data_IF_085129080569
#
_entry.id   IF_085129080569
#
_cell.length_a   1.000
_cell.length_b   1.000
_cell.length_c   1.000
_cell.angle_alpha   90.00
_cell.angle_beta   90.00
_cell.angle_gamma   90.00
#
_symmetry.space_group_name_H-M   'P 1'
#
loop_
_entity.id
_entity.type
_entity.pdbx_description
1 polymer ?
#
# COMPACT_ATOMS: atom_id res chain seq x y z
N UNK A 1 12.78 -22.09 7.33
CA UNK A 1 12.55 -20.52 7.23
C UNK A 1 11.11 -20.73 7.53
N UNK A 2 10.84 -19.98 8.48
CA UNK A 2 9.63 -19.52 8.72
C UNK A 2 8.36 -18.57 7.73
N UNK A 3 7.36 -19.20 7.37
CA UNK A 3 6.64 -18.69 6.28
C UNK A 3 5.84 -17.69 6.64
N UNK A 4 5.94 -17.50 8.44
CA UNK A 4 5.00 -16.34 8.62
C UNK A 4 5.66 -14.91 9.39
N UNK A 5 6.56 -15.17 8.55
CA UNK A 5 6.94 -13.47 9.16
C UNK A 5 6.57 -12.40 8.14
N UNK A 6 5.17 -12.03 8.08
CA UNK A 6 5.04 -11.06 7.90
C UNK A 6 5.29 -9.93 8.30
N UNK A 7 5.69 -8.96 7.51
CA UNK A 7 6.19 -7.54 7.93
C UNK A 7 5.38 -6.81 7.09
N UNK A 8 5.02 -5.34 8.36
CA UNK A 8 4.55 -4.04 7.54
C UNK A 8 5.75 -3.35 7.93
N UNK A 9 5.91 -2.20 6.66
CA UNK A 9 6.69 -1.40 7.14
C UNK A 9 5.65 0.05 7.15
N UNK A 10 6.15 0.79 8.36
CA UNK A 10 5.39 2.38 8.13
C UNK A 10 6.44 3.42 7.51
N UNK A 11 5.56 4.11 6.18
CA UNK A 11 6.32 5.43 5.92
C UNK A 11 5.92 6.38 5.70
N UNK A 12 6.50 7.60 5.68
CA UNK A 12 5.89 8.94 5.17
C UNK A 12 6.34 8.56 3.87
N UNK A 13 5.41 8.72 3.13
CA UNK A 13 5.20 8.96 1.25
C UNK A 13 5.72 10.20 1.28
N UNK A 14 7.11 10.40 0.31
CA UNK A 14 7.03 11.48 -0.81
C UNK A 14 7.08 11.06 -2.00
N UNK A 15 6.81 12.15 -2.90
CA UNK A 15 6.67 12.18 -4.26
C UNK A 15 7.40 11.31 -4.84
N UNK A 16 7.03 10.05 -5.31
CA UNK A 16 7.64 8.67 -5.99
C UNK A 16 7.74 8.57 -7.21
N UNK A 17 8.44 7.67 -8.25
CA UNK A 17 8.51 7.28 -9.21
C UNK A 17 8.84 6.26 -9.67
N UNK A 18 7.72 5.91 -10.51
CA UNK A 18 6.83 4.22 -10.93
C UNK A 18 8.22 3.73 -11.31
N UNK A 19 8.64 2.42 -10.87
CA UNK A 19 9.74 1.78 -11.24
C UNK A 19 9.44 0.65 -12.26
N UNK A 20 10.28 0.35 -13.13
CA UNK A 20 10.27 -1.00 -14.15
C UNK A 20 10.59 -1.75 -13.75
N UNK A 21 9.59 -3.10 -14.14
CA UNK A 21 9.64 -4.38 -13.89
C UNK A 21 11.25 -4.83 -14.91
N UNK A 22 11.89 -5.35 -13.90
CA UNK A 22 13.02 -6.29 -14.48
C UNK A 22 12.97 -7.44 -14.53
N UNK A 23 11.70 -8.06 -14.66
CA UNK A 23 11.52 -9.71 -15.22
C UNK A 23 12.06 -9.59 -16.42
N UNK A 24 13.83 -10.17 -16.12
CA UNK A 24 14.67 -10.40 -17.31
C UNK A 24 13.57 -11.67 -18.20
N UNK A 25 12.95 -12.07 -17.50
CA UNK A 25 12.02 -14.28 -18.11
C UNK A 25 10.85 -13.51 -19.62
N UNK A 26 10.78 -12.78 -19.36
CA UNK A 26 9.53 -12.26 -20.98
C UNK A 26 10.46 -11.89 -21.87
N UNK A 27 11.83 -11.80 -22.31
CA UNK A 27 12.62 -10.92 -23.11
C UNK A 27 13.84 -12.11 -23.93
N UNK A 28 13.79 -12.32 -24.78
CA UNK A 28 14.65 -13.33 -25.64
C UNK A 28 16.32 -12.97 -25.16
N UNK A 29 16.57 -14.05 -25.31
CA UNK A 29 17.98 -14.06 -24.56
C UNK A 29 19.33 -13.24 -25.40
N UNK A 30 18.61 -12.51 -26.60
CA UNK A 30 19.58 -12.14 -27.79
C UNK A 30 18.98 -10.35 -27.61
N UNK A 31 18.17 -9.77 -26.39
CA UNK A 31 18.06 -9.21 -26.42
C UNK A 31 18.61 -8.55 -24.89
N UNK A 32 19.55 -7.59 -24.60
CA UNK A 32 19.97 -7.35 -23.76
C UNK A 32 19.11 -5.84 -23.33
N UNK A 33 18.47 -5.58 -22.48
CA UNK A 33 17.89 -4.76 -21.79
C UNK A 33 18.72 -3.85 -20.76
N UNK A 34 18.73 -2.51 -21.38
CA UNK A 34 19.37 -1.51 -20.81
C UNK A 34 18.49 -0.36 -20.19
N UNK A 35 18.72 -0.08 -19.20
CA UNK A 35 18.22 0.92 -18.86
C UNK A 35 18.60 2.45 -18.84
N UNK A 36 17.72 3.22 -19.35
CA UNK A 36 18.58 4.71 -19.56
C UNK A 36 18.82 5.24 -18.82
N UNK A 37 19.78 6.25 -19.17
CA UNK A 37 20.80 6.87 -18.32
C UNK A 37 20.33 7.51 -17.38
N UNK A 38 19.30 7.68 -17.25
CA UNK A 38 18.63 8.72 -16.05
C UNK A 38 17.70 7.93 -15.52
N UNK A 39 17.36 6.56 -15.46
CA UNK A 39 16.76 5.76 -14.94
C UNK A 39 17.40 4.75 -14.17
N UNK A 40 19.05 4.87 -14.40
CA UNK A 40 19.65 3.89 -13.99
C UNK A 40 19.74 4.10 -12.52
N UNK A 41 19.54 2.78 -11.75
CA UNK A 41 19.77 3.32 -10.17
C UNK A 41 18.22 3.84 -9.56
N UNK A 42 17.37 3.84 -10.16
CA UNK A 42 15.97 4.52 -9.67
C UNK A 42 15.28 3.20 -8.32
N UNK A 43 15.32 2.39 -8.98
CA UNK A 43 15.43 1.07 -7.57
C UNK A 43 15.96 0.87 -6.78
N UNK A 44 17.28 1.10 -6.42
CA UNK A 44 18.33 1.25 -5.97
C UNK A 44 18.28 2.53 -4.48
N UNK A 45 17.71 3.61 -5.52
CA UNK A 45 17.92 5.06 -4.37
C UNK A 45 16.42 4.94 -4.18
N UNK A 46 15.19 3.92 -4.78
CA UNK A 46 13.69 3.83 -3.61
C UNK A 46 14.03 2.92 -2.15
N UNK A 47 15.02 2.25 -3.10
CA UNK A 47 15.44 0.40 -1.50
C UNK A 47 16.31 1.55 -0.80
N UNK A 48 16.87 2.34 -1.16
CA UNK A 48 17.85 2.95 -0.57
C UNK A 48 17.34 4.29 0.50
N UNK A 49 16.00 4.48 -0.06
CA UNK A 49 15.12 5.39 1.21
C UNK A 49 14.23 4.86 1.99
N UNK A 50 13.78 3.32 1.34
CA UNK A 50 12.97 2.64 1.86
C UNK A 50 13.91 1.86 3.23
N UNK A 51 14.82 1.73 3.31
CA UNK A 51 16.13 1.14 4.55
C UNK A 51 16.51 2.47 5.33
N UNK A 52 15.85 3.70 5.29
CA UNK A 52 16.40 4.49 6.05
C UNK A 52 16.11 4.41 7.40
N UNK A 53 16.48 5.07 8.33
CA UNK A 53 15.97 4.72 9.90
C UNK A 53 14.68 4.72 10.20
N UNK A 54 14.06 5.94 9.44
CA UNK A 54 13.07 6.56 10.07
C UNK A 54 12.09 5.53 9.42
N UNK A 55 12.02 5.07 8.62
CA UNK A 55 11.44 3.59 7.86
C UNK A 55 11.67 2.80 8.28
N UNK A 56 12.49 2.33 9.19
CA UNK A 56 12.62 1.02 9.86
C UNK A 56 11.35 0.40 10.75
N UNK A 57 10.84 1.21 11.59
CA UNK A 57 9.47 0.19 12.06
C UNK A 57 8.97 -0.78 11.51
N UNK A 58 9.11 -1.93 11.56
CA UNK A 58 8.42 -2.92 11.60
C UNK A 58 7.47 -3.90 12.49
N UNK A 59 6.25 -4.24 11.94
CA UNK A 59 5.95 -5.51 13.12
C UNK A 59 5.20 -6.64 12.47
N UNK A 60 4.85 -7.72 12.87
CA UNK A 60 4.85 -8.85 12.80
C UNK A 60 2.96 -8.65 12.92
N UNK A 61 2.27 -9.41 12.16
CA UNK A 61 1.00 -9.62 11.43
C UNK A 61 0.37 -11.03 12.08
N UNK A 62 0.97 -11.77 12.05
CA UNK A 62 1.11 -12.63 13.39
C UNK A 62 0.65 -12.76 15.19
N UNK A 63 -0.25 -12.96 15.68
CA UNK A 63 -0.29 -13.59 16.96
C UNK A 63 0.32 -13.85 17.66
N UNK A 64 0.43 -13.69 18.93
CA UNK A 64 2.05 -14.42 19.84
C UNK A 64 1.96 -15.86 19.54
N UNK A 65 0.50 -16.70 18.90
CA UNK A 65 0.36 -17.57 18.85
C UNK A 65 1.09 -18.28 17.54
N UNK A 66 1.35 -17.42 16.61
CA UNK A 66 1.83 -17.40 15.47
C UNK A 66 0.63 -17.79 14.24
N UNK A 67 -0.59 -17.32 14.73
CA UNK A 67 -1.73 -17.33 13.70
C UNK A 67 -1.85 -16.25 13.43
N UNK A 68 -2.54 -16.22 11.73
CA UNK A 68 -2.74 -14.83 11.44
C UNK A 68 -4.07 -13.52 11.82
N UNK A 69 -3.61 -12.68 11.78
CA UNK A 69 -4.39 -11.77 12.29
C UNK A 69 -5.80 -11.97 11.01
N UNK A 70 -6.77 -11.20 11.87
CA UNK A 70 -8.18 -11.27 11.07
C UNK A 70 -7.66 -9.84 10.77
N UNK A 71 -8.40 -9.37 9.18
CA UNK A 71 -8.53 -8.02 8.49
C UNK A 71 -8.44 -7.21 9.84
N UNK A 72 -9.54 -7.39 11.07
CA UNK A 72 -9.84 -5.99 11.84
C UNK A 72 -9.12 -5.99 12.92
N UNK A 73 -8.17 -7.21 13.58
CA UNK A 73 -7.06 -6.77 14.38
C UNK A 73 -6.22 -6.19 13.53
N UNK A 74 -5.68 -6.34 12.67
CA UNK A 74 -4.57 -5.52 11.75
C UNK A 74 -5.19 -4.39 11.49
N UNK A 75 -6.11 -3.94 11.25
CA UNK A 75 -6.73 -2.28 11.15
C UNK A 75 -6.36 -1.97 12.77
N UNK A 76 -6.55 -2.58 13.71
CA UNK A 76 -6.26 -1.83 15.39
C UNK A 76 -5.48 -1.69 15.21
N UNK A 77 -4.47 -2.46 15.00
CA UNK A 77 -2.83 -2.32 14.75
C UNK A 77 -2.41 -1.61 14.27
N UNK A 78 -2.83 -1.24 12.89
CA UNK A 78 -2.33 0.09 12.41
C UNK A 78 -2.98 0.94 12.56
N UNK A 79 -4.28 1.54 13.04
CA UNK A 79 -4.54 2.81 13.92
C UNK A 79 -4.11 3.25 15.12
N UNK A 80 -3.23 2.23 16.11
CA UNK A 80 -2.48 1.96 16.80
C UNK A 80 -1.56 2.91 17.19
N UNK A 81 -0.87 2.99 15.61
CA UNK A 81 0.61 3.45 15.14
C UNK A 81 0.80 4.98 15.32
N UNK A 82 1.72 5.37 15.72
CA UNK A 82 2.31 6.69 15.87
C UNK A 82 3.67 7.38 15.41
N UNK A 83 3.53 7.89 14.54
CA UNK A 83 2.74 9.18 13.71
C UNK A 83 1.38 8.43 13.44
N UNK A 84 0.53 8.49 12.95
CA UNK A 84 -1.14 8.22 12.18
C UNK A 84 -0.76 7.69 10.85
N UNK A 85 -1.27 6.34 10.37
CA UNK A 85 -1.23 5.77 9.08
C UNK A 85 -2.77 5.86 8.29
N UNK A 86 -2.38 6.58 7.30
CA UNK A 86 -3.79 6.95 6.68
C UNK A 86 -3.55 5.88 5.25
N UNK A 87 -2.95 5.07 4.85
CA UNK A 87 -2.89 4.67 3.58
C UNK A 87 -2.34 3.13 4.28
N UNK A 88 -2.94 1.97 3.60
CA UNK A 88 -2.43 0.80 3.55
C UNK A 88 -1.96 0.30 1.93
N UNK A 89 -0.90 -0.13 1.94
CA UNK A 89 -0.40 -0.85 0.26
C UNK A 89 -0.05 -2.16 0.87
N UNK A 90 -1.43 -2.84 0.09
CA UNK A 90 -0.80 -4.15 0.36
C UNK A 90 -0.53 -4.80 -0.37
N UNK A 91 1.07 -4.93 -0.71
CA UNK A 91 2.21 -5.35 -1.89
C UNK A 91 2.36 -6.74 -1.41
N UNK A 92 2.08 -7.71 -0.28
CA UNK A 92 2.03 -9.09 0.01
C UNK A 92 0.63 -9.65 -0.04
N UNK A 93 -0.62 -9.32 -0.53
CA UNK A 93 -2.09 -9.34 -0.33
C UNK A 93 -1.58 -10.73 0.52
N UNK A 94 -1.72 -9.72 1.64
CA UNK A 94 -2.15 -10.13 2.98
C UNK A 94 -3.65 -9.78 3.55
N UNK A 95 -4.20 -9.23 2.98
CA UNK A 95 -6.15 -9.38 3.29
C UNK A 95 -6.36 -10.03 2.26
N UNK A 96 -6.89 -11.07 2.97
CA UNK A 96 -7.59 -11.99 2.02
C UNK A 96 -8.68 -12.30 2.35
N UNK A 97 -9.80 -11.87 3.60
CA UNK A 97 -10.88 -12.41 3.97
C UNK A 97 -11.72 -11.87 3.59
N UNK A 98 -11.72 -10.19 3.42
CA UNK A 98 -12.68 -8.93 3.04
C UNK A 98 -12.54 -8.65 1.52
N UNK A 99 -13.45 -7.98 1.08
CA UNK A 99 -13.11 -7.45 -0.23
C UNK A 99 -13.06 -6.21 -0.08
N UNK A 100 -12.56 -5.30 -1.47
CA UNK A 100 -12.17 -4.28 -0.95
C UNK A 100 -12.70 -3.21 -0.63
N UNK A 101 -14.44 -3.20 -0.57
CA UNK A 101 -14.54 -2.24 -0.20
C UNK A 101 -15.34 -2.72 1.39
N UNK A 102 -15.48 -4.13 1.53
CA UNK A 102 -15.25 -4.56 3.25
C UNK A 102 -14.88 -4.13 3.89
N UNK A 103 -13.18 -4.14 3.46
CA UNK A 103 -11.91 -3.57 3.96
C UNK A 103 -12.07 -2.17 4.07
N UNK A 104 -12.07 -1.55 3.38
CA UNK A 104 -12.92 -0.01 3.65
C UNK A 104 -13.16 0.48 4.57
N UNK A 105 -14.47 -0.49 4.33
CA UNK A 105 -15.98 0.50 5.64
C UNK A 105 -15.23 -0.31 7.15
N UNK A 106 -15.03 -1.27 7.40
CA UNK A 106 -14.06 -1.79 8.10
C UNK A 106 -12.90 -0.77 9.08
N UNK A 107 -12.62 0.00 8.07
CA UNK A 107 -11.34 0.66 7.96
C UNK A 107 -12.06 1.94 8.98
N UNK A 108 -13.07 2.43 8.57
CA UNK A 108 -14.00 3.58 8.49
C UNK A 108 -14.55 3.12 9.70
N UNK A 109 -14.66 2.11 10.21
CA UNK A 109 -15.45 1.77 12.12
C UNK A 109 -14.39 1.98 13.11
N UNK A 110 -13.37 1.75 12.73
CA UNK A 110 -12.08 1.15 13.97
C UNK A 110 -11.20 2.99 13.24
N UNK A 111 -11.69 3.66 12.97
CA UNK A 111 -10.72 5.07 12.40
C UNK A 111 -11.93 5.99 12.71
N UNK A 112 -12.25 6.76 13.50
CA UNK A 112 -13.64 7.59 13.52
C UNK A 112 -13.16 8.95 13.24
N UNK A 113 -11.83 9.28 13.13
CA UNK A 113 -11.53 10.62 12.63
C UNK A 113 -11.59 10.42 10.90
N UNK A 114 -11.65 9.51 10.48
CA UNK A 114 -11.59 9.34 8.88
C UNK A 114 -13.06 9.81 8.49
N UNK A 115 -12.96 10.34 7.42
CA UNK A 115 -14.67 10.66 6.87
C UNK A 115 -14.69 9.75 5.63
N UNK A 116 -14.28 8.92 4.83
CA UNK A 116 -13.85 8.45 3.86
C UNK A 116 -12.84 7.06 3.75
N UNK A 117 -13.14 6.25 3.00
CA UNK A 117 -11.99 5.55 2.47
C UNK A 117 -11.89 5.43 0.69
N UNK A 118 -11.38 4.82 0.44
CA UNK A 118 -10.45 5.11 -0.92
C UNK A 118 -10.04 3.89 -1.01
N UNK A 119 -10.76 2.65 -2.14
CA UNK A 119 -10.34 2.00 -2.84
C UNK A 119 -10.36 1.56 -4.37
N UNK A 120 -10.07 0.33 -4.27
CA UNK A 120 -10.53 -0.07 -5.84
C UNK A 120 -12.03 -0.69 -5.89
N UNK A 121 -12.50 -0.69 -6.60
CA UNK A 121 -13.97 -1.29 -6.76
C UNK A 121 -13.67 -2.80 -8.04
N UNK A 122 -14.74 -3.39 -7.85
CA UNK A 122 -14.75 -4.25 -9.18
C UNK A 122 -14.82 -4.22 -9.89
N UNK A 123 -14.49 -2.83 -10.79
CA UNK A 123 -14.12 -2.81 -12.28
C UNK A 123 -13.21 -1.83 -12.03
N UNK A 124 -11.92 -2.06 -11.67
CA UNK A 124 -10.79 -1.68 -11.37
C UNK A 124 -10.88 -0.07 -11.22
N UNK A 125 -12.12 0.55 -10.43
CA UNK A 125 -12.05 2.14 -10.56
C UNK A 125 -12.17 2.28 -9.05
N UNK A 126 -11.31 3.94 -8.99
CA UNK A 126 -11.07 4.31 -7.35
C UNK A 126 -12.47 5.04 -7.06
N UNK A 127 -12.93 4.22 -5.90
CA UNK A 127 -13.85 4.29 -5.08
C UNK A 127 -13.71 5.26 -4.11
N UNK A 128 -14.84 6.13 -3.37
CA UNK A 128 -15.01 6.23 -1.75
C UNK A 128 -15.87 5.80 -1.68
N UNK A 129 -15.87 5.52 -0.57
CA UNK A 129 -17.28 5.00 0.59
C UNK A 129 -16.90 6.26 1.78
N UNK A 130 -18.36 6.40 2.11
CA UNK A 130 -18.47 7.12 3.42
C UNK A 130 -18.72 6.46 4.73
N UNK A 131 -19.24 7.04 5.72
CA UNK A 131 -19.77 6.39 6.87
C UNK A 131 -20.56 5.91 6.68
N UNK A 132 -21.81 7.27 6.03
CA UNK A 132 -22.94 6.46 5.25
C UNK A 132 -23.66 5.31 4.44
N UNK A 133 -22.24 4.63 4.27
CA UNK A 133 -22.63 3.77 3.48
C UNK A 133 -22.57 3.85 1.87
N UNK A 134 -22.36 5.09 1.24
CA UNK A 134 -22.52 5.91 0.47
C UNK A 134 -21.43 5.71 -0.80
N UNK A 135 -21.60 4.95 -1.33
CA UNK A 135 -20.04 4.65 -2.83
C UNK A 135 -20.37 5.30 -3.98
N UNK A 136 -19.51 6.39 -4.51
CA UNK A 136 -18.88 6.82 -5.69
C UNK A 136 -17.42 6.97 -6.13
N UNK A 137 -17.35 7.11 -7.39
CA UNK A 137 -16.06 7.45 -8.34
C UNK A 137 -14.93 8.32 -7.18
N UNK A 138 -14.35 8.23 -6.88
CA UNK A 138 -13.61 9.21 -6.57
C UNK A 138 -13.58 10.60 -7.19
N UNK A 139 -13.17 10.53 -8.44
CA UNK A 139 -12.88 11.48 -9.10
C UNK A 139 -14.58 12.59 -9.30
N UNK A 140 -15.86 12.03 -9.14
CA UNK A 140 -16.67 12.85 -8.72
C UNK A 140 -17.42 13.10 -7.44
N UNK A 141 -16.48 12.97 -6.93
CA UNK A 141 -16.28 12.71 -5.04
C UNK A 141 -15.86 14.24 -4.67
N UNK A 142 -16.37 14.94 -4.07
CA UNK A 142 -15.69 16.07 -2.97
C UNK A 142 -14.37 15.92 -2.03
N UNK A 143 -14.02 14.59 -2.42
CA UNK A 143 -13.12 13.94 -1.44
C UNK A 143 -12.06 13.51 -2.62
N UNK A 144 -11.61 14.05 -3.69
CA UNK A 144 -10.75 14.20 -4.95
C UNK A 144 -9.70 14.74 -4.57
N UNK A 145 -10.28 16.43 -3.28
CA UNK A 145 -9.39 16.87 -3.32
C UNK A 145 -8.84 17.14 -1.40
N UNK A 146 -9.93 16.29 -1.33
CA UNK A 146 -9.07 16.01 0.33
C UNK A 146 -9.02 14.97 0.92
N UNK A 147 -7.79 14.38 0.05
CA UNK A 147 -7.36 13.52 0.34
C UNK A 147 -6.90 12.80 2.32
N UNK A 148 -6.27 13.95 2.59
CA UNK A 148 -6.14 14.36 3.96
C UNK A 148 -7.07 13.91 4.69
N UNK A 149 -8.39 13.93 4.64
CA UNK A 149 -9.80 13.87 5.57
C UNK A 149 -10.01 12.32 5.06
N UNK A 150 -9.10 11.48 4.81
CA UNK A 150 -9.70 10.04 4.06
C UNK A 150 -8.53 9.10 4.22
N UNK A 151 -8.76 7.79 4.60
CA UNK A 151 -7.87 6.65 4.82
C UNK A 151 -8.24 6.22 2.79
N UNK A 152 -6.86 5.41 2.88
CA UNK A 152 -6.94 5.05 1.38
C UNK A 152 -5.97 3.25 1.38
N UNK A 153 -7.21 2.72 0.83
CA UNK A 153 -6.84 1.26 0.86
C UNK A 153 -6.23 1.13 -0.42
N UNK A 154 -4.76 0.21 -0.97
CA UNK A 154 -4.37 -0.29 -2.24
C UNK A 154 -4.34 -1.89 -1.81
N UNK A 155 -5.07 -2.85 -2.90
CA UNK A 155 -4.70 -4.36 -2.55
C UNK A 155 -3.35 -4.23 -3.85
N UNK A 156 -3.12 -5.39 -3.86
CA UNK A 156 -2.06 -6.06 -4.62
C UNK A 156 -2.07 -5.64 -5.70
N UNK A 157 -3.18 -5.94 -6.82
CA UNK A 157 -3.75 -5.55 -7.82
C UNK A 157 -2.94 -3.82 -8.52
N UNK A 158 -3.40 -3.48 -7.35
CA UNK A 158 -3.51 -1.71 -8.05
C UNK A 158 -2.25 -0.97 -6.66
N UNK A 159 -1.64 -1.57 -5.88
CA UNK A 159 -0.47 -0.84 -5.51
C UNK A 159 0.78 -0.48 -6.57
N UNK A 160 0.39 -1.06 -7.95
CA UNK A 160 1.41 -0.35 -8.93
C UNK A 160 0.24 0.08 -10.17
N UNK A 161 1.18 1.84 -10.36
CA UNK A 161 0.42 2.25 -11.75
C UNK A 161 -0.33 2.61 -11.46
N UNK A 162 -0.86 2.80 -9.77
CA UNK A 162 -1.88 3.84 -9.73
C UNK A 162 -0.87 5.38 -9.48
N UNK A 163 -1.45 6.14 -9.33
CA UNK A 163 -0.90 7.78 -9.97
C UNK A 163 -2.11 8.35 -8.30
N UNK A 164 -1.76 8.02 -7.46
CA UNK A 164 -2.56 8.94 -6.39
C UNK A 164 -1.54 10.11 -5.52
N UNK A 165 -1.88 11.25 -5.68
CA UNK A 165 -1.12 12.34 -5.49
C UNK A 165 -1.46 12.72 -3.61
N UNK A 166 -0.53 11.54 -2.74
CA UNK A 166 -0.89 11.33 -0.94
C UNK A 166 -0.55 13.51 -0.80
N UNK A 167 -0.99 14.08 0.58
CA UNK A 167 -0.36 15.23 0.96
C UNK A 167 0.83 14.46 1.12
N UNK A 168 1.53 16.00 1.53
CA UNK A 168 2.96 15.82 2.69
C UNK A 168 2.73 15.18 3.83
N UNK A 169 3.44 14.39 4.25
CA UNK A 169 3.09 13.45 5.50
C UNK A 169 2.31 12.86 6.12
N UNK A 170 1.81 12.13 3.97
CA UNK A 170 0.91 11.02 4.48
C UNK A 170 1.73 9.80 4.99
N UNK A 171 1.58 8.93 5.71
CA UNK A 171 2.25 7.94 6.56
C UNK A 171 1.39 6.05 5.68
N UNK A 172 1.92 5.26 5.37
CA UNK A 172 1.84 4.22 4.63
C UNK A 172 1.84 3.09 5.67
N UNK A 173 0.99 2.15 5.53
CA UNK A 173 1.46 0.73 6.04
C UNK A 173 1.79 -0.07 4.95
N UNK A 174 2.34 -0.89 4.90
CA UNK A 174 3.03 -1.43 3.40
C UNK A 174 2.88 -2.76 4.00
N UNK A 175 2.38 -3.87 3.38
CA UNK A 175 2.63 -5.54 3.83
C UNK A 175 3.37 -6.33 2.97
N UNK A 176 4.06 -7.05 3.67
CA UNK A 176 4.84 -7.85 2.87
C UNK A 176 5.00 -9.26 3.05
N UNK A 177 4.56 -9.75 2.15
CA UNK A 177 4.91 -11.52 2.32
C UNK A 177 5.69 -12.09 1.27
N UNK A 178 5.67 -13.68 1.73
CA UNK A 178 6.99 -14.31 1.64
C UNK A 178 7.58 -14.47 0.42
N UNK A 179 6.43 -14.06 -1.40
CA UNK A 179 6.09 -14.30 -2.41
C UNK A 179 7.03 -12.22 -3.05
N UNK A 180 6.90 -11.45 -1.77
CA UNK A 180 7.49 -10.29 -2.32
C UNK A 180 8.82 -9.95 -3.02
N UNK A 181 8.69 -9.44 -4.25
CA UNK A 181 10.22 -9.14 -4.49
C UNK A 181 10.60 -8.19 -4.71
N UNK A 182 11.77 -7.65 -4.49
CA UNK A 182 12.56 -6.43 -4.06
C UNK A 182 11.48 -5.09 -5.10
N UNK A 183 11.50 -5.67 -6.38
CA UNK A 183 10.71 -5.08 -7.62
C UNK A 183 9.43 -4.93 -7.09
N UNK A 184 8.78 -5.60 -6.70
CA UNK A 184 7.00 -5.51 -6.36
C UNK A 184 6.88 -4.33 -5.07
N UNK A 185 8.14 -4.66 -4.17
CA UNK A 185 8.62 -3.74 -3.23
C UNK A 185 8.33 -2.61 -3.51
N UNK A 186 9.24 -2.16 -4.39
CA UNK A 186 9.76 -0.95 -5.10
C UNK A 186 8.96 -0.34 -5.69
N UNK A 187 8.34 -0.71 -6.85
CA UNK A 187 6.88 -0.23 -7.64
C UNK A 187 5.76 -0.06 -6.63
N UNK A 188 5.47 -1.05 -6.11
CA UNK A 188 4.04 -0.43 -4.46
C UNK A 188 4.37 0.26 -4.07
N UNK A 189 5.22 0.96 -3.84
CA UNK A 189 5.94 2.60 -3.11
C UNK A 189 6.07 3.30 -3.21
N UNK A 190 5.46 3.76 -5.13
CA UNK A 190 6.49 5.12 -6.09
C UNK A 190 5.61 5.51 -6.31
N UNK A 191 4.79 6.12 -5.31
CA UNK A 191 3.73 7.22 -5.46
C UNK A 191 4.21 8.52 -5.26
#
# INVERSE_FOLDING_TARGET
MDPTLLNSFFRTISLGFSGTNDGRYLLPTTITQRDPDHQRGTNARVLAYLLQPENGAYMKTSSMNGERRTAREFLELVVDQKPEIRAILDVGAQVLELQNSEFAAAWLEVKPDALAAIYFNEDDELTVITREETTQLLLESSFAHRLDECVVYLDDAHTRGTDIRFPDGFRAAVTLGPKVTKDRLTQGMSF
#
